data_IF_382239202262
#
_entry.id   IF_382239202262
#
_cell.length_a   1.000
_cell.length_b   1.000
_cell.length_c   1.000
_cell.angle_alpha   90.00
_cell.angle_beta   90.00
_cell.angle_gamma   90.00
#
_symmetry.space_group_name_H-M   'P 1'
#
loop_
_entity.id
_entity.type
_entity.pdbx_description
1 polymer ?
#
# COMPACT_ATOMS: atom_id res chain seq x y z
N UNK A 1 7.46 -0.16 -7.73
CA UNK A 1 6.51 -1.24 -6.78
C UNK A 1 5.55 0.22 -5.96
N UNK A 2 4.47 0.03 -5.88
CA UNK A 2 3.48 0.85 -4.93
C UNK A 2 2.92 0.03 -3.93
N UNK A 3 2.74 1.02 -2.53
CA UNK A 3 1.97 0.32 -1.50
C UNK A 3 0.93 1.34 -1.13
N UNK A 4 0.03 1.14 -1.24
CA UNK A 4 -1.56 2.27 -1.51
C UNK A 4 -2.26 2.28 0.15
N UNK A 5 -2.49 3.59 0.44
CA UNK A 5 -3.12 2.97 2.08
C UNK A 5 -4.61 4.19 1.64
N UNK A 6 -5.37 3.54 2.19
CA UNK A 6 -6.80 4.00 1.89
C UNK A 6 -7.49 5.32 1.55
N UNK A 7 -6.61 6.36 1.76
CA UNK A 7 -6.64 7.89 1.61
C UNK A 7 -6.32 8.64 0.21
N UNK A 8 -4.97 7.45 -0.23
CA UNK A 8 -3.72 8.29 -1.02
C UNK A 8 -4.03 7.50 -2.33
N UNK A 9 -5.09 7.29 -2.82
CA UNK A 9 -5.22 6.62 -3.67
C UNK A 9 -4.76 7.27 -5.35
N UNK A 10 -5.46 8.66 -5.14
CA UNK A 10 -5.41 9.50 -6.41
C UNK A 10 -4.20 9.68 -7.36
N UNK A 11 -3.02 9.65 -6.70
CA UNK A 11 -1.13 9.36 -7.68
C UNK A 11 -1.52 8.11 -8.89
N UNK A 12 -2.91 7.14 -8.58
CA UNK A 12 -2.73 6.06 -9.67
C UNK A 12 -3.26 6.65 -11.18
N UNK A 13 -3.48 7.52 -11.20
CA UNK A 13 -3.75 8.39 -12.27
C UNK A 13 -2.58 8.57 -13.24
N UNK A 14 -1.52 8.76 -12.51
CA UNK A 14 -0.34 9.11 -13.01
C UNK A 14 0.68 7.80 -13.30
N UNK A 15 0.24 7.01 -13.01
CA UNK A 15 1.27 5.56 -12.96
C UNK A 15 1.76 5.25 -14.13
N UNK A 16 0.67 5.80 -15.02
CA UNK A 16 1.39 5.33 -16.13
C UNK A 16 2.67 5.94 -16.98
N UNK A 17 2.94 7.12 -16.18
CA UNK A 17 4.31 7.80 -16.31
C UNK A 17 5.43 7.11 -16.05
N UNK A 18 5.21 6.23 -14.62
CA UNK A 18 6.03 5.54 -13.93
C UNK A 18 6.78 4.39 -14.91
N UNK A 19 5.48 3.80 -15.85
CA UNK A 19 5.56 2.41 -16.40
C UNK A 19 6.48 2.67 -17.86
N UNK A 20 6.75 3.82 -17.92
CA UNK A 20 7.12 4.60 -19.43
C UNK A 20 7.20 3.53 -20.85
N UNK A 21 7.95 3.23 -21.50
CA UNK A 21 8.19 2.64 -22.53
C UNK A 21 7.94 0.53 -22.06
N UNK A 22 8.19 0.62 -21.14
CA UNK A 22 8.32 -0.81 -20.55
C UNK A 22 7.34 -2.04 -20.30
N UNK A 23 6.12 -1.48 -20.71
CA UNK A 23 4.53 -1.85 -20.75
C UNK A 23 4.53 -3.13 -19.80
N UNK A 24 4.83 -3.02 -18.66
CA UNK A 24 5.22 -4.12 -17.70
C UNK A 24 4.30 -3.73 -16.73
N UNK A 25 3.89 -4.75 -16.05
CA UNK A 25 2.49 -4.54 -15.03
C UNK A 25 3.07 -4.23 -13.73
N UNK A 26 2.57 -3.06 -13.10
CA UNK A 26 3.05 -2.86 -11.98
C UNK A 26 2.57 -3.25 -10.54
N UNK A 27 3.52 -3.88 -10.05
CA UNK A 27 2.91 -4.72 -8.81
C UNK A 27 2.33 -3.36 -7.63
N UNK A 28 1.31 -3.64 -7.44
CA UNK A 28 0.68 -2.55 -6.56
C UNK A 28 0.18 -3.56 -5.40
N UNK A 29 0.37 -3.14 -4.05
CA UNK A 29 0.39 -4.15 -2.56
C UNK A 29 -0.86 -2.88 -1.43
N UNK A 30 -1.76 -3.44 -1.48
CA UNK A 30 -3.06 -2.53 -0.16
C UNK A 30 -3.58 -3.93 0.38
N UNK A 31 -4.20 -3.43 1.40
CA UNK A 31 -5.37 -4.26 2.18
C UNK A 31 -6.90 -4.42 1.21
N UNK A 32 -7.62 -5.39 1.96
CA UNK A 32 -8.99 -5.69 1.11
C UNK A 32 -9.36 -4.34 0.78
N UNK A 33 -10.15 -3.44 1.69
CA UNK A 33 -10.65 -2.17 1.97
C UNK A 33 -10.29 -1.11 0.76
N UNK A 34 -8.92 -1.05 0.70
CA UNK A 34 -8.31 -0.23 0.00
C UNK A 34 -8.21 -0.75 -1.41
N UNK A 35 -8.06 -1.90 -1.83
CA UNK A 35 -8.53 -2.14 -3.32
C UNK A 35 -9.77 -2.51 -3.54
N UNK A 36 -10.46 -2.45 -3.06
CA UNK A 36 -12.50 -2.10 -3.39
C UNK A 36 -12.44 -0.63 -3.53
N UNK A 37 -12.03 0.10 -3.12
CA UNK A 37 -12.20 1.89 -3.12
C UNK A 37 -11.42 1.95 -4.26
N UNK A 38 -9.89 1.34 -4.80
CA UNK A 38 -9.11 1.43 -6.08
C UNK A 38 -9.81 1.10 -7.37
N UNK A 39 -10.60 -0.18 -7.34
CA UNK A 39 -11.46 -0.50 -7.90
C UNK A 39 -12.58 -0.15 -8.61
N UNK A 40 -13.26 0.57 -7.18
CA UNK A 40 -14.79 1.36 -7.68
C UNK A 40 -14.14 2.75 -8.35
N UNK A 41 -13.20 3.61 -7.95
CA UNK A 41 -12.85 4.99 -8.84
C UNK A 41 -11.57 4.48 -10.23
N UNK A 42 -10.76 3.61 -9.97
CA UNK A 42 -9.90 3.47 -10.66
C UNK A 42 -9.52 2.24 -11.31
N UNK A 43 -10.51 1.02 -11.40
CA UNK A 43 -10.43 -0.04 -11.69
C UNK A 43 -10.61 -0.32 -13.67
N UNK A 44 -10.46 0.44 -13.96
CA UNK A 44 -9.14 0.24 -15.12
C UNK A 44 -8.11 -0.14 -15.88
N UNK A 45 -7.60 0.32 -14.66
CA UNK A 45 -5.98 -0.27 -14.03
C UNK A 45 -5.98 -1.83 -14.06
N UNK A 46 -6.50 -2.26 -13.65
CA UNK A 46 -6.47 -3.65 -13.86
C UNK A 46 -7.50 -4.72 -15.01
N UNK A 47 -7.93 -3.89 -16.20
CA UNK A 47 -8.36 -4.62 -17.40
C UNK A 47 -6.94 -4.52 -18.34
N UNK A 48 -6.73 -5.73 -18.84
CA UNK A 48 -6.13 -5.99 -20.50
C UNK A 48 -5.79 -4.88 -21.44
N UNK A 49 -4.97 -4.68 -21.87
CA UNK A 49 -5.23 -3.76 -23.05
C UNK A 49 -5.53 -4.46 -24.32
N UNK A 50 -6.47 -4.09 -24.92
CA UNK A 50 -7.00 -5.34 -26.46
C UNK A 50 -5.68 -4.43 -27.00
N UNK A 51 -5.42 -5.83 -28.09
CA UNK A 51 -4.97 -5.53 -29.20
C UNK A 51 -4.44 -4.66 -30.40
N UNK A 52 -3.65 -3.74 -30.69
CA UNK A 52 -3.50 -2.96 -31.55
C UNK A 52 -3.78 -1.28 -30.69
N UNK A 53 -4.25 -1.14 -29.36
CA UNK A 53 -3.96 0.10 -28.55
C UNK A 53 -3.18 0.46 -28.30
N UNK A 54 -2.96 1.83 -28.87
CA UNK A 54 -1.52 2.24 -29.04
C UNK A 54 -1.01 3.30 -27.49
N UNK A 55 -2.52 3.78 -26.77
CA UNK A 55 -2.37 3.93 -25.72
C UNK A 55 -1.21 3.54 -24.32
N UNK A 56 -0.85 4.18 -23.97
CA UNK A 56 -0.37 3.61 -22.43
C UNK A 56 -0.81 3.36 -21.38
N UNK A 57 -1.25 2.29 -20.79
CA UNK A 57 -2.46 2.23 -20.29
C UNK A 57 -1.53 0.93 -18.95
N UNK A 58 -1.78 1.39 -18.08
CA UNK A 58 -0.61 0.77 -16.51
C UNK A 58 -1.97 -0.10 -16.22
N UNK A 59 -1.03 -1.70 -16.40
CA UNK A 59 -1.40 -2.53 -15.93
C UNK A 59 -1.50 -3.13 -14.79
N UNK A 60 -2.29 -3.12 -13.22
CA UNK A 60 -1.95 -3.30 -12.65
C UNK A 60 -1.88 -4.65 -12.06
N UNK A 61 -1.02 -5.40 -11.26
CA UNK A 61 -0.96 -6.15 -10.36
C UNK A 61 -1.42 -6.28 -9.32
N UNK A 62 -2.45 -6.67 -8.93
CA UNK A 62 -2.83 -5.96 -7.18
C UNK A 62 -1.92 -7.55 -6.53
N UNK A 63 -1.71 -6.91 -4.84
CA UNK A 63 -1.47 -7.88 -4.16
C UNK A 63 -2.21 -7.94 -3.06
N UNK A 64 -2.92 -8.39 -2.13
CA UNK A 64 -3.42 -8.26 -0.66
C UNK A 64 -2.47 -8.19 0.33
N UNK A 65 -2.78 -7.15 1.05
CA UNK A 65 -1.94 -7.23 2.04
C UNK A 65 -2.91 -7.50 3.46
N UNK A 66 -2.49 -8.42 4.22
CA UNK A 66 -3.21 -9.13 5.58
C UNK A 66 -2.66 -8.38 6.79
N UNK A 67 -3.69 -7.56 7.21
CA UNK A 67 -2.75 -6.89 8.91
C UNK A 67 -2.40 -8.25 10.03
N UNK A 68 -1.30 -7.43 10.47
CA UNK A 68 -0.43 -8.55 10.93
C UNK A 68 -0.08 -9.93 10.24
N UNK A 69 0.45 -9.62 9.25
CA UNK A 69 0.92 -10.75 7.93
C UNK A 69 2.60 -10.57 7.77
N UNK A 70 3.44 -11.28 7.01
CA UNK A 70 4.85 -10.75 6.45
C UNK A 70 4.36 -11.23 5.58
N UNK A 71 5.12 -10.52 4.41
CA UNK A 71 5.09 -10.39 3.03
C UNK A 71 6.59 -10.07 2.97
N UNK A 72 7.18 -10.18 1.31
CA UNK A 72 8.32 -9.98 0.84
C UNK A 72 8.07 -8.94 -0.69
N UNK A 73 8.73 -7.61 -0.75
CA UNK A 73 8.67 -6.94 -1.79
C UNK A 73 10.03 -6.96 -2.24
N UNK A 74 10.49 -7.52 -3.58
CA UNK A 74 11.90 -7.45 -4.21
C UNK A 74 13.21 -7.87 -3.35
N UNK A 75 12.76 -9.15 -2.14
CA UNK A 75 13.74 -9.31 -1.44
C UNK A 75 13.59 -8.57 -0.09
N UNK A 76 13.05 -7.61 0.51
CA UNK A 76 12.69 -7.43 1.17
C UNK A 76 11.29 -7.65 2.19
N UNK A 77 11.91 -8.32 3.89
CA UNK A 77 10.84 -8.72 4.08
C UNK A 77 10.34 -7.50 4.79
N UNK A 78 8.79 -7.60 4.89
CA UNK A 78 7.77 -6.49 5.48
C UNK A 78 6.94 -7.23 6.30
N UNK A 79 6.68 -6.74 7.48
CA UNK A 79 5.53 -7.24 8.94
C UNK A 79 4.70 -5.89 8.58
N UNK A 80 3.23 -5.87 8.10
CA UNK A 80 2.54 -5.01 8.14
C UNK A 80 1.68 -5.14 9.67
N UNK A 81 1.43 -4.56 10.41
CA UNK A 81 0.36 -4.38 11.45
C UNK A 81 -0.79 -3.60 11.77
N UNK A 82 -1.89 -3.74 12.13
CA UNK A 82 -2.88 -3.42 12.29
C UNK A 82 -2.69 -1.58 12.92
N UNK A 83 -3.36 -0.79 12.24
CA UNK A 83 -3.80 0.49 13.38
C UNK A 83 -4.98 0.96 12.87
N UNK A 84 -5.48 2.47 13.61
CA UNK A 84 -7.06 2.84 13.58
C UNK A 84 -6.39 4.51 12.95
N UNK A 85 -7.32 4.77 12.19
CA UNK A 85 -7.65 5.94 11.59
C UNK A 85 -8.86 6.43 11.82
N UNK A 86 -9.13 7.25 13.16
CA UNK A 86 -10.49 7.89 13.42
C UNK A 86 -11.54 6.31 13.71
N UNK A 87 -12.54 6.46 12.52
CA UNK A 87 -13.22 4.77 12.81
C UNK A 87 -12.72 3.56 12.08
N UNK A 88 -11.75 4.14 10.90
CA UNK A 88 -11.41 3.00 10.07
C UNK A 88 -9.93 2.20 10.31
N UNK A 89 -9.50 1.42 9.73
CA UNK A 89 -8.54 0.60 9.76
C UNK A 89 -7.30 1.26 8.93
N UNK A 90 -6.00 1.30 8.92
CA UNK A 90 -4.87 1.39 8.19
C UNK A 90 -3.73 0.23 8.54
N UNK A 91 -2.78 0.26 8.07
CA UNK A 91 -2.03 -0.82 8.10
C UNK A 91 -0.62 0.51 8.31
N UNK A 92 0.13 -0.02 9.40
CA UNK A 92 1.99 0.21 9.61
C UNK A 92 2.82 -0.90 8.95
N UNK A 93 3.83 -0.88 8.79
CA UNK A 93 4.50 -1.40 7.94
C UNK A 93 5.88 -0.91 9.09
N UNK A 94 6.50 -2.49 9.32
CA UNK A 94 7.94 -2.87 9.72
C UNK A 94 9.15 -3.39 8.78
N UNK A 95 9.83 -2.80 8.49
CA UNK A 95 11.09 -3.30 7.40
C UNK A 95 12.34 -3.55 8.58
N UNK A 96 12.87 -4.68 8.67
CA UNK A 96 13.67 -4.82 9.66
C UNK A 96 13.60 -3.78 10.87
N UNK A 97 14.53 -2.65 11.24
CA UNK A 97 14.50 -2.28 12.65
C UNK A 97 13.73 -0.78 12.23
N UNK A 98 13.40 -0.34 11.31
CA UNK A 98 12.00 0.78 10.59
C UNK A 98 10.90 0.57 11.02
N UNK A 99 9.85 1.47 11.12
CA UNK A 99 8.39 1.57 11.00
C UNK A 99 8.52 2.70 10.62
N UNK A 100 6.85 2.38 9.74
CA UNK A 100 6.43 3.20 9.32
C UNK A 100 5.05 3.32 9.77
N UNK A 101 4.16 4.27 10.50
CA UNK A 101 2.86 4.72 10.70
C UNK A 101 2.31 5.71 10.86
N UNK A 102 1.49 5.95 9.51
CA UNK A 102 0.90 7.48 9.16
C UNK A 102 -0.14 7.11 9.28
N UNK A 103 -1.01 7.94 9.24
CA UNK A 103 -2.52 8.61 9.35
C UNK A 103 -2.69 7.56 10.42
N UNK A 104 -2.58 7.71 11.74
CA UNK A 104 -2.43 7.16 12.91
C UNK A 104 -3.19 7.36 13.81
N UNK A 105 -3.97 7.10 15.14
CA UNK A 105 -5.11 7.78 16.03
C UNK A 105 -4.68 6.67 16.95
N UNK A 106 -4.31 5.61 16.80
CA UNK A 106 -4.61 4.35 17.69
C UNK A 106 -4.04 3.27 16.96
N UNK A 107 -3.04 2.62 17.93
CA UNK A 107 -2.42 1.32 17.73
C UNK A 107 -2.87 0.32 18.91
N UNK A 108 -3.71 -0.73 18.45
CA UNK A 108 -3.91 -1.83 19.35
C UNK A 108 -2.52 -2.41 19.97
N UNK A 109 -3.11 -3.10 20.94
CA UNK A 109 -1.89 -3.68 22.12
C UNK A 109 -0.93 -4.54 21.19
N UNK A 110 -1.95 -5.57 20.29
CA UNK A 110 -1.31 -6.82 19.64
C UNK A 110 -0.46 -6.27 18.85
N UNK A 111 -0.69 -5.26 18.31
CA UNK A 111 0.41 -5.12 17.12
C UNK A 111 1.72 -4.01 17.90
N UNK A 112 2.05 -4.00 19.27
CA UNK A 112 2.83 -2.95 19.68
C UNK A 112 4.10 -3.64 19.69
N UNK A 113 4.00 -5.17 19.95
CA UNK A 113 5.22 -5.98 19.53
C UNK A 113 6.12 -5.62 18.90
N UNK A 114 5.50 -5.30 17.47
CA UNK A 114 5.93 -5.08 16.09
C UNK A 114 6.42 -4.01 16.40
N UNK A 115 6.25 -3.29 17.24
CA UNK A 115 7.38 -1.91 17.25
C UNK A 115 8.23 -1.58 18.55
N UNK A 116 8.59 -2.75 18.58
CA UNK A 116 9.82 -2.96 19.74
C UNK A 116 11.33 -3.05 19.16
N UNK A 117 12.43 -2.28 19.93
CA UNK A 117 13.81 -2.41 19.28
C UNK A 117 13.73 -1.57 18.09
N UNK A 118 13.20 -0.85 17.26
CA UNK A 118 13.46 0.03 16.87
C UNK A 118 14.51 0.93 16.47
N UNK A 119 15.45 1.17 15.71
CA UNK A 119 16.12 1.85 15.68
C UNK A 119 15.76 3.53 14.87
N UNK A 120 14.83 3.53 13.89
CA UNK A 120 14.01 4.66 13.75
C UNK A 120 12.32 4.04 13.58
N UNK A 121 11.35 5.15 14.15
CA UNK A 121 10.28 4.92 13.79
C UNK A 121 9.42 6.25 13.43
N UNK A 122 9.52 6.38 12.22
CA UNK A 122 7.99 7.16 11.38
C UNK A 122 7.19 7.40 11.92
N UNK A 123 5.92 7.96 12.62
CA UNK A 123 5.11 8.05 13.09
C UNK A 123 4.15 9.21 12.60
N UNK A 124 3.07 9.14 12.49
CA UNK A 124 2.27 10.67 12.91
C UNK A 124 1.73 11.54 13.86
N UNK A 125 1.89 12.72 14.05
CA UNK A 125 1.98 13.62 15.03
C UNK A 125 0.82 14.79 15.15
N UNK A 126 0.01 14.65 13.87
CA UNK A 126 -1.15 15.49 13.73
C UNK A 126 -1.78 16.15 15.07
N UNK A 127 -2.18 15.43 16.09
CA UNK A 127 -2.40 15.97 17.34
C UNK A 127 -2.48 14.77 18.49
N UNK A 128 -2.53 15.63 19.87
CA UNK A 128 -2.42 14.73 21.26
C UNK A 128 -4.17 14.73 21.60
#
# INVERSE_FOLDING_TARGET
>A
MLVFEPFYTDGLAQISYLVGDSKAAVAGYADKATWQRIQDSFGYVFQEVPAGVAWYKPVMKAHEIVADSQFEIAGIPIQSFLQFHGKGETLGYRIGNFAYSTDVNNIPEASLEVLDNLDVWLVDCLRY
#
